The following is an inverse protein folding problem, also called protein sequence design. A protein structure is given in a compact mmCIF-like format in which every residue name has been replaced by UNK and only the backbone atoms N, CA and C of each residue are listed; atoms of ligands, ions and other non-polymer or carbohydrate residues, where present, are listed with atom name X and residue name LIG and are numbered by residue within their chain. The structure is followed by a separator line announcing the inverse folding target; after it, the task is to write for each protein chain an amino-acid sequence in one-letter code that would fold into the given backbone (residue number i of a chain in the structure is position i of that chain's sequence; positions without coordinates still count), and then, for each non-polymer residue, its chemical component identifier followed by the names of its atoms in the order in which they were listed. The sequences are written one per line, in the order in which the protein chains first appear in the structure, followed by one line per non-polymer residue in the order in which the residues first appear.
data_IF_227402766460
#
_entry.id   IF_227402766460
#
_cell.length_a   1.000
_cell.length_b   1.000
_cell.length_c   1.000
_cell.angle_alpha   90.00
_cell.angle_beta   90.00
_cell.angle_gamma   90.00
#
_symmetry.space_group_name_H-M   'P 1'
#
loop_
_entity.id
_entity.type
_entity.pdbx_description
1 polymer ?
#
# COMPACT_ATOMS: atom_id res chain seq x y z
N UNK A 1 -0.54 -23.45 -15.73
CA UNK A 1 -1.16 -22.34 -15.72
C UNK A 1 -2.01 -21.58 -14.53
N UNK A 2 -3.28 -21.79 -15.31
CA UNK A 2 -4.25 -21.84 -14.33
C UNK A 2 -4.36 -22.17 -13.08
N UNK A 3 -4.10 -23.25 -13.05
CA UNK A 3 -4.30 -24.44 -11.80
C UNK A 3 -2.67 -23.99 -11.10
N UNK A 4 -1.94 -23.36 -11.46
CA UNK A 4 -0.50 -22.73 -10.51
C UNK A 4 -1.16 -21.74 -9.40
N UNK A 5 -1.65 -20.59 -10.27
CA UNK A 5 -2.30 -19.64 -10.02
C UNK A 5 -3.01 -19.44 -8.83
N UNK A 6 -4.16 -20.63 -9.22
CA UNK A 6 -5.20 -20.61 -8.05
C UNK A 6 -4.56 -21.20 -6.89
N UNK A 7 -3.72 -22.32 -6.75
CA UNK A 7 -3.48 -22.83 -6.09
C UNK A 7 -1.95 -21.49 -5.34
N UNK A 8 -1.43 -21.03 -5.53
CA UNK A 8 -0.42 -20.13 -5.32
C UNK A 8 -1.81 -18.90 -4.33
N UNK A 9 -2.44 -18.79 -5.02
CA UNK A 9 -3.57 -17.49 -4.46
C UNK A 9 -4.07 -18.46 -2.89
N UNK A 10 -4.42 -19.59 -3.32
CA UNK A 10 -5.10 -20.81 -2.18
C UNK A 10 -3.62 -20.84 -0.73
N UNK A 11 -2.89 -20.61 -1.32
CA UNK A 11 -1.81 -20.77 -0.53
C UNK A 11 -1.19 -19.51 0.36
N UNK A 12 -1.07 -18.64 0.23
CA UNK A 12 -1.24 -17.38 0.37
C UNK A 12 -3.03 -16.78 1.13
N UNK A 13 -3.84 -17.55 1.28
CA UNK A 13 -5.18 -17.43 1.76
C UNK A 13 -5.12 -16.29 3.06
N UNK A 14 -3.97 -16.99 4.05
CA UNK A 14 -4.05 -16.58 5.27
C UNK A 14 -3.20 -14.85 5.14
N UNK A 15 -2.30 -14.45 4.51
CA UNK A 15 -1.98 -13.41 3.97
C UNK A 15 -2.58 -12.34 3.84
N UNK A 16 -4.14 -12.92 2.41
CA UNK A 16 -5.01 -11.90 2.58
C UNK A 16 -6.53 -11.68 3.56
N UNK A 17 -6.39 -13.13 4.20
CA UNK A 17 -7.51 -12.55 5.64
C UNK A 17 -6.65 -11.81 6.32
N UNK A 18 -5.28 -11.49 6.95
CA UNK A 18 -4.52 -11.04 7.50
C UNK A 18 -4.37 -9.37 7.31
N UNK A 19 -4.33 -9.05 5.79
CA UNK A 19 -4.35 -7.59 5.49
C UNK A 19 -5.74 -7.02 5.46
N UNK A 20 -6.72 -8.49 4.86
CA UNK A 20 -7.87 -7.71 4.73
C UNK A 20 -8.58 -7.34 5.74
N UNK A 21 -8.55 -7.92 7.19
CA UNK A 21 -8.81 -7.68 9.02
C UNK A 21 -8.35 -6.28 9.36
N UNK A 22 -6.82 -6.56 8.81
CA UNK A 22 -6.02 -5.68 9.21
C UNK A 22 -6.03 -3.98 8.56
N UNK A 23 -6.41 -4.04 7.16
CA UNK A 23 -6.84 -3.20 6.78
C UNK A 23 -8.75 -2.37 6.67
N UNK A 24 -9.59 -3.31 7.42
CA UNK A 24 -10.95 -3.12 7.91
C UNK A 24 -10.74 -2.42 9.57
N UNK A 25 -9.91 -2.72 10.33
CA UNK A 25 -9.68 -2.17 11.80
C UNK A 25 -8.76 -1.01 11.00
N UNK A 26 -7.94 -0.99 10.53
CA UNK A 26 -7.06 0.61 9.69
C UNK A 26 -8.65 1.57 9.63
N UNK A 27 -9.17 1.20 8.26
CA UNK A 27 -10.53 2.05 8.13
C UNK A 27 -11.38 2.40 9.29
N UNK A 28 -11.77 1.24 10.09
CA UNK A 28 -12.74 1.57 11.13
C UNK A 28 -12.01 2.67 11.91
N UNK A 29 -10.90 2.71 12.51
CA UNK A 29 -10.25 3.19 13.76
C UNK A 29 -10.35 4.90 12.87
N UNK A 30 -9.63 5.20 11.76
CA UNK A 30 -9.01 6.45 11.39
C UNK A 30 -10.10 7.16 10.85
N UNK A 31 -11.37 6.34 10.67
CA UNK A 31 -12.48 7.22 9.75
C UNK A 31 -13.45 7.30 11.02
N UNK A 32 -13.77 7.06 11.95
CA UNK A 32 -14.39 6.77 13.15
C UNK A 32 -13.90 7.99 14.15
N UNK A 33 -12.71 8.24 13.94
CA UNK A 33 -11.67 8.96 14.62
C UNK A 33 -12.26 10.21 14.30
N UNK A 34 -12.74 10.94 13.46
CA UNK A 34 -12.38 12.06 12.80
C UNK A 34 -14.22 12.95 13.68
N UNK A 35 -15.28 12.16 13.00
CA UNK A 35 -16.45 12.59 14.04
C UNK A 35 -16.31 13.09 15.54
N UNK A 36 -15.10 11.99 16.67
CA UNK A 36 -15.02 12.10 17.61
C UNK A 36 -13.78 13.27 17.69
N UNK A 37 -13.51 14.06 16.94
CA UNK A 37 -12.44 14.94 16.84
C UNK A 37 -13.07 16.29 17.59
N UNK A 38 -12.79 16.83 18.73
CA UNK A 38 -13.09 18.15 19.33
C UNK A 38 -12.96 19.68 17.97
N UNK A 39 -13.48 20.11 17.78
CA UNK A 39 -13.42 21.28 17.29
C UNK A 39 -12.14 22.34 17.69
N UNK A 40 -11.61 22.30 18.53
CA UNK A 40 -10.47 22.79 18.70
C UNK A 40 -9.42 22.40 17.98
N UNK A 41 -9.11 20.95 17.79
CA UNK A 41 -8.26 19.67 17.13
C UNK A 41 -8.53 19.91 16.22
N UNK A 42 -9.41 19.84 15.26
CA UNK A 42 -9.65 20.63 14.12
C UNK A 42 -9.63 21.87 13.42
N UNK A 43 -9.44 22.61 14.35
CA UNK A 43 -8.85 23.89 14.04
C UNK A 43 -7.04 24.21 14.03
N UNK A 44 -6.54 23.06 14.45
CA UNK A 44 -5.31 23.37 15.18
C UNK A 44 -4.54 23.38 13.32
N UNK A 45 -3.72 24.31 13.40
CA UNK A 45 -2.69 24.52 12.48
C UNK A 45 -1.54 23.60 12.56
N UNK A 46 -1.59 22.35 12.13
CA UNK A 46 -0.54 21.22 12.36
C UNK A 46 1.00 21.72 11.12
N UNK A 47 0.68 22.62 9.90
CA UNK A 47 1.65 23.09 9.41
C UNK A 47 2.38 23.79 9.83
N UNK A 48 2.20 24.43 11.36
CA UNK A 48 3.01 25.16 12.01
C UNK A 48 3.83 24.87 12.56
N UNK A 49 4.03 23.55 12.87
CA UNK A 49 4.77 22.57 13.55
C UNK A 49 5.55 21.88 12.19
N UNK A 50 6.92 21.96 12.52
CA UNK A 50 7.42 21.64 11.34
C UNK A 50 8.33 20.46 11.35
N UNK A 51 7.98 19.07 12.61
CA UNK A 51 7.74 17.96 12.31
C UNK A 51 6.25 17.19 11.66
N UNK A 52 5.33 18.16 12.10
CA UNK A 52 4.05 17.65 10.63
C UNK A 52 4.38 18.03 9.32
N UNK A 53 4.88 19.30 9.26
CA UNK A 53 5.32 19.76 7.76
C UNK A 53 6.00 18.78 7.28
N UNK A 54 7.01 18.37 8.19
CA UNK A 54 7.86 17.03 7.03
C UNK A 54 7.12 15.75 6.74
N UNK A 55 6.48 15.30 7.09
CA UNK A 55 5.40 14.62 7.08
C UNK A 55 4.39 14.59 5.81
N UNK A 56 4.01 15.88 5.48
CA UNK A 56 3.40 16.51 4.29
C UNK A 56 2.76 17.53 4.83
N UNK A 57 1.52 18.01 3.92
CA UNK A 57 0.63 19.08 4.50
C UNK A 57 -0.60 18.52 4.84
N UNK A 58 -0.35 18.18 5.99
CA UNK A 58 -1.24 17.57 7.25
C UNK A 58 -3.12 18.22 7.51
N UNK A 59 -3.68 18.66 7.43
CA UNK A 59 -4.65 19.16 7.33
C UNK A 59 -6.48 18.28 8.11
N UNK A 60 -6.99 18.56 9.07
CA UNK A 60 -8.14 18.02 10.14
C UNK A 60 -9.22 19.19 10.11
N UNK A 61 -9.04 20.22 9.11
CA UNK A 61 -9.96 20.88 8.59
C UNK A 61 -11.42 20.98 8.58
N UNK A 62 -11.68 19.89 7.48
CA UNK A 62 -12.04 19.22 6.22
C UNK A 62 -11.95 17.69 6.46
N UNK A 63 -13.46 17.04 6.49
CA UNK A 63 -13.42 15.60 6.38
C UNK A 63 -12.29 15.51 5.05
N UNK A 64 -12.41 15.93 4.13
CA UNK A 64 -11.67 15.34 2.37
C UNK A 64 -10.26 15.95 2.90
N UNK A 65 -9.87 16.79 3.39
CA UNK A 65 -8.04 17.47 4.20
C UNK A 65 -7.78 15.89 5.05
N UNK A 66 -8.78 15.58 5.59
CA UNK A 66 -8.54 14.74 6.48
C UNK A 66 -8.13 13.11 6.03
N UNK A 67 -9.19 12.52 5.55
CA UNK A 67 -9.21 11.35 4.24
C UNK A 67 -7.45 11.63 3.08
N UNK A 68 -7.43 12.51 2.79
CA UNK A 68 -6.41 12.92 1.82
C UNK A 68 -5.14 13.06 2.41
N UNK A 69 -5.02 13.80 3.57
CA UNK A 69 -3.66 14.11 4.03
C UNK A 69 -3.56 13.13 5.19
N UNK A 70 -4.10 12.68 6.03
CA UNK A 70 -3.84 11.87 7.22
C UNK A 70 -3.91 10.01 6.60
N UNK A 71 -5.57 9.38 6.23
CA UNK A 71 -5.85 8.59 5.94
C UNK A 71 -5.02 7.86 4.58
N UNK A 72 -5.02 8.71 3.82
CA UNK A 72 -4.84 8.02 2.21
C UNK A 72 -3.29 8.48 2.23
N UNK A 73 -2.52 9.10 2.90
CA UNK A 73 -1.16 9.40 2.96
C UNK A 73 -0.54 8.16 3.72
N UNK A 74 -0.78 7.56 4.33
CA UNK A 74 -0.53 6.66 5.33
C UNK A 74 -0.89 5.41 5.11
N UNK A 75 -2.21 5.36 4.32
CA UNK A 75 -2.25 4.23 3.59
C UNK A 75 -1.21 3.87 2.75
N UNK A 76 -0.83 4.50 1.82
CA UNK A 76 0.34 4.25 0.66
C UNK A 76 1.35 4.11 1.22
N UNK A 77 1.89 4.19 2.61
CA UNK A 77 3.13 3.54 2.92
C UNK A 77 2.94 2.10 3.64
N UNK A 78 1.75 2.22 4.29
CA UNK A 78 1.26 0.62 4.61
C UNK A 78 0.97 -0.60 3.56
N UNK A 79 0.35 0.19 1.88
CA UNK A 79 0.55 -0.61 1.18
C UNK A 79 1.57 -1.07 0.31
N UNK A 80 2.41 0.04 0.75
CA UNK A 80 3.75 -0.08 0.19
C UNK A 80 4.57 -1.59 1.31
N UNK A 81 4.21 -1.27 2.58
CA UNK A 81 4.87 -2.61 2.89
C UNK A 81 3.99 -4.04 2.86
N UNK A 82 2.91 -4.08 2.04
CA UNK A 82 2.13 -5.23 1.11
C UNK A 82 3.29 -5.48 0.36
N UNK A 83 3.43 -4.59 -0.45
CA UNK A 83 4.00 -4.68 -1.94
C UNK A 83 5.65 -5.34 -1.79
N UNK A 84 6.40 -4.68 -0.77
CA UNK A 84 7.48 -5.38 -0.10
C UNK A 84 7.63 -6.88 0.39
N UNK A 85 6.43 -6.99 1.14
CA UNK A 85 6.50 -8.85 1.79
C UNK A 85 6.12 -9.33 0.78
N UNK A 86 5.08 -9.06 -0.14
CA UNK A 86 4.15 -10.04 -1.15
C UNK A 86 5.92 -10.10 -2.46
N UNK A 87 6.01 -9.17 -3.21
CA UNK A 87 7.18 -9.16 -4.08
C UNK A 87 8.66 -9.81 -4.03
N UNK A 88 9.05 -9.86 -2.35
CA UNK A 88 10.33 -10.45 -1.98
C UNK A 88 10.30 -12.08 -1.79
N UNK A 89 8.48 -12.49 -1.59
CA UNK A 89 8.26 -13.29 -0.80
C UNK A 89 7.49 -14.59 -1.63
N UNK A 90 7.74 -14.34 -3.12
CA UNK A 90 7.33 -15.15 -4.47
C UNK A 90 8.17 -15.96 -5.18
N UNK A 91 9.47 -14.98 -5.06
CA UNK A 91 10.83 -15.84 -5.51
C UNK A 91 11.67 -16.25 -4.26
N UNK A 92 12.40 -15.50 -3.94
CA UNK A 92 13.81 -15.60 -2.94
C UNK A 92 12.95 -16.00 -1.81
N UNK A 93 11.33 -15.77 -1.18
CA UNK A 93 10.67 -16.83 -0.22
C UNK A 93 10.24 -17.94 -0.45
N UNK A 94 10.27 -18.59 -1.61
CA UNK A 94 10.54 -19.81 -1.91
C UNK A 94 11.83 -20.40 -2.11
N UNK A 95 12.31 -19.76 -2.64
CA UNK A 95 13.93 -20.13 -2.40
C UNK A 95 14.56 -20.64 -0.86
N UNK A 96 14.23 -19.74 -0.28
CA UNK A 96 14.60 -19.61 1.46
C UNK A 96 13.82 -20.98 1.77
N UNK A 97 12.24 -21.53 1.12
CA UNK A 97 12.27 -22.49 2.08
C UNK A 97 11.90 -23.67 1.10
N UNK A 98 12.51 -23.78 -0.10
CA UNK A 98 13.03 -24.60 -0.92
C UNK A 98 12.67 -25.81 -1.31
N UNK A 99 11.00 -24.63 -1.82
CA UNK A 99 9.80 -24.94 -2.59
C UNK A 99 9.92 -24.67 -3.86
N UNK A 100 11.18 -23.79 -4.45
CA UNK A 100 11.50 -23.31 -5.81
C UNK A 100 12.02 -24.37 -6.90
N UNK A 101 13.01 -25.06 -6.32
CA UNK A 101 13.36 -26.87 -6.57
C UNK A 101 12.00 -27.13 -7.46
N UNK A 102 10.85 -27.54 -6.69
CA UNK A 102 10.07 -28.34 -6.82
C UNK A 102 9.24 -27.24 -7.96
N UNK A 103 8.67 -26.19 -8.22
CA UNK A 103 8.30 -25.29 -9.24
C UNK A 103 9.36 -25.60 -10.29
N UNK A 104 10.58 -25.27 -10.27
CA UNK A 104 11.33 -25.68 -11.51
C UNK A 104 11.78 -26.99 -12.10
N UNK A 105 11.23 -27.69 -11.28
CA UNK A 105 11.24 -29.33 -11.96
C UNK A 105 9.96 -29.67 -12.86
N UNK A 106 9.07 -28.58 -12.80
CA UNK A 106 7.64 -28.94 -13.80
C UNK A 106 8.32 -28.33 -14.77
N UNK A 107 7.79 -29.42 -16.17
CA UNK A 107 8.22 -28.60 -17.68
C UNK A 107 7.42 -27.86 -18.14
N UNK A 108 7.95 -26.35 -16.70
CA UNK A 108 7.61 -24.92 -17.29
C UNK A 108 9.18 -23.85 -17.68
N UNK A 109 8.70 -23.40 -18.85
CA UNK A 109 10.23 -22.49 -19.25
C UNK A 109 10.23 -21.35 -18.11
N UNK A 110 11.50 -20.71 -18.14
CA UNK A 110 12.07 -19.98 -17.22
C UNK A 110 10.96 -18.42 -17.58
N UNK A 111 10.63 -17.88 -18.40
CA UNK A 111 9.66 -16.93 -18.75
C UNK A 111 8.47 -17.38 -17.72
N UNK A 112 7.43 -18.59 -18.21
CA UNK A 112 6.60 -18.92 -17.90
C UNK A 112 6.20 -18.62 -16.28
N UNK A 113 6.88 -18.81 -15.69
CA UNK A 113 7.36 -18.93 -13.97
C UNK A 113 7.27 -17.65 -13.50
N UNK A 114 8.28 -16.87 -14.16
CA UNK A 114 7.96 -15.35 -13.84
C UNK A 114 6.56 -14.80 -14.21
N UNK A 115 6.48 -15.26 -15.36
CA UNK A 115 4.93 -14.27 -15.71
C UNK A 115 3.54 -15.05 -14.71
N UNK A 116 3.75 -16.75 -14.19
CA UNK A 116 3.00 -16.56 -13.04
C UNK A 116 3.22 -15.37 -11.99
N UNK A 117 4.36 -15.89 -11.46
CA UNK A 117 4.62 -14.70 -10.01
C UNK A 117 4.26 -13.44 -10.10
N UNK A 118 4.30 -13.19 -11.74
CA UNK A 118 4.09 -11.28 -11.73
C UNK A 118 2.52 -11.14 -11.64
N UNK A 119 1.12 -12.30 -12.19
CA UNK A 119 -0.12 -12.50 -12.33
C UNK A 119 -0.65 -12.54 -10.81
N UNK A 120 0.08 -13.05 -9.91
CA UNK A 120 -0.21 -13.33 -8.74
C UNK A 120 0.77 -12.30 -8.46
N UNK A 121 0.94 -11.35 -8.01
CA UNK A 121 1.60 -10.62 -7.32
C UNK A 121 0.42 -9.33 -7.42
N UNK A 122 0.03 -9.04 -8.89
CA UNK A 122 -0.88 -8.48 -9.25
C UNK A 122 -2.39 -8.66 -9.08
N UNK A 123 -2.18 -9.75 -8.81
CA UNK A 123 -3.68 -10.76 -8.37
C UNK A 123 -4.13 -10.03 -6.63
N UNK A 124 -3.49 -10.22 -6.11
CA UNK A 124 -3.30 -10.40 -4.57
C UNK A 124 -3.42 -8.53 -4.20
N UNK A 125 -2.68 -7.82 -5.04
CA UNK A 125 -2.45 -6.18 -5.01
C UNK A 125 -3.64 -5.61 -5.21
N UNK A 126 -5.03 -6.35 -6.34
CA UNK A 126 -6.42 -6.25 -6.20
C UNK A 126 -7.20 -6.65 -5.64
N UNK A 127 -7.44 -7.97 -4.94
CA UNK A 127 -7.69 -8.26 -3.91
C UNK A 127 -7.37 -7.56 -2.60
N UNK A 128 -6.75 -7.27 -2.22
CA UNK A 128 -6.36 -6.83 -0.72
C UNK A 128 -6.72 -5.34 -1.19
N UNK A 129 -6.59 -4.81 -2.11
CA UNK A 129 -7.30 -3.03 -2.43
C UNK A 129 -8.67 -3.23 -2.75
N UNK A 130 -9.07 -4.65 -2.97
CA UNK A 130 -11.02 -4.49 -3.26
C UNK A 130 -11.08 -4.24 -1.97
N UNK A 131 -10.80 -5.41 -1.03
CA UNK A 131 -11.04 -5.33 0.02
C UNK A 131 -11.28 -4.33 1.31
N UNK A 132 -10.16 -3.69 1.20
CA UNK A 132 -9.81 -2.19 1.75
C UNK A 132 -10.39 -1.13 1.14
N UNK A 133 -10.95 -1.14 -0.30
CA UNK A 133 -11.80 -0.57 -0.43
C UNK A 133 -13.22 -0.41 0.09
N UNK A 134 -13.50 -1.70 -0.24
CA UNK A 134 -15.06 -1.81 0.39
C UNK A 134 -15.28 -1.94 1.81
N UNK A 135 -14.08 -1.93 2.67
CA UNK A 135 -14.05 -1.80 4.43
C UNK A 135 -14.21 -0.39 4.13
N UNK A 136 -13.13 0.28 3.22
CA UNK A 136 -13.24 2.13 3.89
C UNK A 136 -14.80 2.62 3.13
N UNK A 137 -15.53 2.31 2.29
CA UNK A 137 -16.78 2.56 1.87
C UNK A 137 -17.78 2.00 2.87
N UNK A 138 -17.86 1.17 3.19
CA UNK A 138 -18.74 0.26 4.13
C UNK A 138 -18.70 1.29 5.71
N UNK A 139 -17.08 1.12 6.06
CA UNK A 139 -17.32 2.17 7.58
C UNK A 139 -17.50 3.94 7.29
N UNK A 140 -17.35 4.36 5.41
CA UNK A 140 -18.04 5.73 5.75
C UNK A 140 -19.39 5.24 5.49
N UNK A 141 -20.24 4.68 5.37
CA UNK A 141 -21.79 5.15 5.28
C UNK A 141 -21.72 4.77 6.47
N UNK A 142 -21.60 4.30 7.33
CA UNK A 142 -21.66 3.72 8.97
C UNK A 142 -21.75 5.45 9.80
N UNK A 143 -20.65 6.36 9.22
CA UNK A 143 -20.91 7.52 9.50
C UNK A 143 -20.82 8.55 8.88
N UNK A 144 -21.72 8.57 7.68
CA UNK A 144 -21.79 9.82 6.62
C UNK A 144 -22.85 10.53 7.80
N UNK A 145 -23.82 10.32 8.45
CA UNK A 145 -24.72 11.11 8.89
C UNK A 145 -24.35 11.93 9.99
N UNK A 146 -23.05 11.48 9.78
CA UNK A 146 -22.31 12.76 11.14
C UNK A 146 -21.56 13.59 10.40
N UNK A 147 -21.22 13.35 9.42
CA UNK A 147 -20.31 14.41 8.72
C UNK A 147 -21.18 15.16 7.32
N UNK A 148 -20.09 16.60 7.19
CA UNK A 148 -20.31 17.61 6.28
C UNK A 148 -19.37 16.87 5.01
N UNK A 149 -19.46 16.77 3.89
CA UNK A 149 -18.87 16.10 2.68
C UNK A 149 -19.75 16.72 1.71
N UNK A 150 -19.20 16.34 0.55
CA UNK A 150 -19.59 15.92 -0.88
C UNK A 150 -18.99 14.81 -1.39
N UNK A 151 -17.86 14.10 -0.68
CA UNK A 151 -17.42 12.43 -1.05
C UNK A 151 -18.71 11.53 -1.26
N UNK A 152 -19.03 10.65 -1.96
CA UNK A 152 -20.03 9.20 -1.53
C UNK A 152 -18.53 8.32 -1.08
N UNK A 153 -19.35 7.18 -0.58
CA UNK A 153 -18.89 5.80 -0.95
C UNK A 153 -17.72 4.80 -1.95
N UNK A 154 -18.64 5.69 -3.08
CA UNK A 154 -17.84 5.30 -4.42
C UNK A 154 -16.30 5.79 -4.82
N UNK A 155 -16.50 7.29 -4.11
CA UNK A 155 -15.21 7.82 -4.35
C UNK A 155 -14.32 7.37 -3.16
N UNK A 156 -14.28 6.95 -2.10
CA UNK A 156 -13.52 6.25 -1.21
C UNK A 156 -12.63 5.12 -1.18
N UNK A 157 -13.57 3.73 -2.23
CA UNK A 157 -13.56 2.78 -2.93
C UNK A 157 -12.21 3.04 -4.02
N UNK A 158 -12.79 4.20 -5.21
CA UNK A 158 -11.95 4.44 -6.02
C UNK A 158 -10.09 4.74 -5.49
N UNK A 159 -10.54 5.85 -4.37
CA UNK A 159 -9.21 6.27 -4.18
C UNK A 159 -8.50 5.18 -3.58
N UNK A 160 -9.02 3.95 -3.04
CA UNK A 160 -8.30 3.25 -2.34
C UNK A 160 -7.53 1.80 -3.62
N UNK A 161 -8.95 1.80 -4.61
CA UNK A 161 -8.15 1.02 -5.97
C UNK A 161 -6.80 1.54 -6.65
N UNK A 162 -6.67 3.46 -6.75
CA UNK A 162 -6.10 4.51 -7.28
C UNK A 162 -4.71 4.11 -6.87
N UNK A 163 -4.32 3.68 -5.73
CA UNK A 163 -2.87 3.06 -4.76
C UNK A 163 -2.12 1.43 -5.89
N UNK A 164 -3.12 0.94 -6.74
CA UNK A 164 -2.84 -0.10 -7.26
C UNK A 164 -1.34 -0.14 -8.37
N UNK A 165 -1.14 0.98 -8.93
CA UNK A 165 0.19 0.87 -9.48
C UNK A 165 0.91 1.19 -8.77
N UNK A 166 0.75 2.07 -7.45
CA UNK A 166 2.03 2.14 -6.42
C UNK A 166 2.12 1.14 -6.14
N UNK A 167 1.35 -0.41 -5.66
CA UNK A 167 1.48 -1.58 -4.88
C UNK A 167 2.47 -2.37 -6.03
N UNK A 168 2.00 -2.33 -7.18
CA UNK A 168 2.36 -3.27 -8.42
C UNK A 168 4.02 -2.07 -8.40
N UNK A 169 4.12 -1.00 -8.55
CA UNK A 169 5.43 -0.60 -8.77
C UNK A 169 6.51 -1.39 -7.53
N UNK A 170 6.53 -1.33 -5.99
CA UNK A 170 6.57 -1.32 -5.51
C UNK A 170 7.21 -3.37 -5.35
N UNK A 171 5.62 -4.03 -5.10
CA UNK A 171 6.35 -5.36 -5.81
C UNK A 171 7.05 -5.89 -6.93
N UNK A 172 7.34 -4.90 -8.02
CA UNK A 172 8.13 -5.43 -8.86
C UNK A 172 9.99 -4.86 -8.77
N UNK A 173 9.74 -4.15 -8.02
CA UNK A 173 11.13 -3.46 -7.50
C UNK A 173 11.45 -4.51 -6.40
N UNK A 174 10.61 -5.25 -5.80
CA UNK A 174 10.83 -6.03 -4.87
C UNK A 174 11.24 -7.51 -5.01
N UNK A 175 10.44 -7.80 -6.22
CA UNK A 175 10.88 -9.33 -6.99
C UNK A 175 11.97 -9.11 -7.50
N UNK A 176 12.58 -8.02 -8.62
CA UNK A 176 13.67 -7.76 -8.57
C UNK A 176 14.73 -7.71 -7.71
N UNK A 177 14.78 -7.10 -6.62
CA UNK A 177 15.61 -7.25 -5.39
C UNK A 177 15.66 -8.83 -5.12
N UNK A 178 14.79 -9.21 -5.09
CA UNK A 178 14.61 -10.87 -4.83
C UNK A 178 15.34 -11.79 -5.30
N UNK A 179 15.99 -11.67 -6.70
CA UNK A 179 16.48 -11.93 -7.90
C UNK A 179 18.07 -11.95 -7.56
N UNK A 180 18.33 -10.55 -7.12
CA UNK A 180 19.68 -10.61 -7.45
C UNK A 180 20.72 -10.28 -5.75
N UNK A 181 19.61 -10.50 -4.44
CA UNK A 181 20.30 -10.48 -3.46
C UNK A 181 20.30 -11.42 -3.11
N UNK A 182 21.03 -11.81 -2.17
CA UNK A 182 21.72 -13.59 -1.58
C UNK A 182 20.67 -14.00 -0.74
N UNK A 183 19.38 -13.27 -0.07
CA UNK A 183 18.29 -14.20 0.17
C UNK A 183 17.33 -12.68 0.52
N UNK A 184 16.06 -13.82 0.74
CA UNK A 184 15.00 -12.61 1.20
C UNK A 184 14.92 -11.60 2.37
N UNK A 185 15.70 -11.87 3.25
CA UNK A 185 15.80 -11.00 4.47
C UNK A 185 16.52 -9.57 3.87
N UNK A 186 17.61 -9.87 3.30
CA UNK A 186 18.22 -8.34 2.18
C UNK A 186 17.26 -8.10 1.37
N UNK A 187 16.95 -8.57 0.60
CA UNK A 187 15.62 -8.36 -0.20
C UNK A 187 14.52 -7.34 0.35
N UNK A 188 13.84 -7.84 1.06
CA UNK A 188 13.39 -6.82 1.99
C UNK A 188 13.82 -5.54 2.65
N UNK A 189 15.15 -5.61 3.28
CA UNK A 189 15.45 -4.78 4.03
C UNK A 189 15.82 -3.61 2.96
N UNK A 190 16.37 -4.01 2.00
CA UNK A 190 16.47 -3.05 0.94
C UNK A 190 15.46 -2.37 -0.23
N UNK A 191 13.76 -3.39 0.08
CA UNK A 191 13.05 -2.64 -0.89
C UNK A 191 12.47 -2.28 0.72
N UNK A 192 12.59 -1.98 1.41
CA UNK A 192 12.36 -1.22 2.77
C UNK A 192 12.50 0.42 2.94
N UNK A 193 13.93 0.08 2.59
CA UNK A 193 14.55 1.45 2.39
C UNK A 193 14.22 2.11 0.93
N UNK A 194 14.05 1.44 -0.13
CA UNK A 194 13.52 2.37 -1.00
C UNK A 194 12.26 2.65 -0.85
N UNK A 195 11.38 2.00 -0.09
CA UNK A 195 9.91 2.40 0.05
C UNK A 195 10.13 4.15 0.94
N UNK A 196 10.77 4.20 2.10
CA UNK A 196 10.93 4.34 3.32
C UNK A 196 11.84 5.88 2.28
N UNK A 197 12.84 5.97 1.25
CA UNK A 197 13.74 6.99 1.08
C UNK A 197 12.69 7.76 -0.05
N UNK A 198 11.21 7.16 -0.65
CA UNK A 198 11.11 7.40 -1.71
C UNK A 198 10.10 7.83 -1.16
N UNK A 199 8.83 8.15 0.28
CA UNK A 199 8.28 7.99 0.69
C UNK A 199 8.40 9.46 1.72
N UNK A 200 9.79 9.79 1.90
CA UNK A 200 10.22 10.78 2.92
C UNK A 200 10.75 11.47 1.88
N UNK A 201 11.47 11.55 0.67
CA UNK A 201 12.04 12.00 -0.07
C UNK A 201 10.60 13.22 -1.10
N UNK A 202 9.38 12.56 -1.40
CA UNK A 202 8.55 13.02 -1.37
C UNK A 202 7.94 14.16 -1.13
N UNK A 203 7.74 13.82 0.48
CA UNK A 203 7.31 15.11 1.68
C UNK A 203 8.07 15.75 1.33
N UNK A 204 9.66 15.63 1.67
CA UNK A 204 10.82 16.68 1.78
C UNK A 204 10.80 17.83 0.54
N UNK A 205 11.12 16.93 -0.52
CA UNK A 205 10.64 17.58 -1.47
C UNK A 205 9.76 18.81 -2.01
N UNK A 206 8.82 18.30 -1.31
CA UNK A 206 7.22 19.05 -1.63
C UNK A 206 7.97 20.04 -0.43
N UNK A 207 8.39 20.41 0.27
CA UNK A 207 8.89 21.65 1.43
C UNK A 207 9.94 22.42 0.59
N UNK A 208 10.13 22.87 -0.42
CA UNK A 208 11.70 22.69 -1.09
C UNK A 208 11.50 23.49 -2.56
N UNK A 209 11.00 24.90 -2.76
CA UNK A 209 10.68 24.81 -4.58
C UNK A 209 11.89 24.70 -5.21
N UNK A 210 13.26 24.52 -4.98
CA UNK A 210 14.65 24.28 -6.11
C UNK A 210 14.16 22.56 -5.99
N UNK A 211 13.58 22.28 -5.42
CA UNK A 211 13.42 20.71 -5.65
C UNK A 211 12.45 20.28 -6.64
N UNK A 212 11.21 20.82 -6.79
CA UNK A 212 10.04 20.67 -7.25
C UNK A 212 9.94 19.73 -8.49
N UNK A 213 11.09 20.05 -9.36
CA UNK A 213 11.09 19.35 -10.85
C UNK A 213 11.37 17.53 -10.53
N UNK A 214 12.17 17.46 -9.40
CA UNK A 214 11.93 15.81 -8.59
C UNK A 214 10.44 15.33 -8.35
N UNK A 215 9.69 16.24 -7.97
CA UNK A 215 8.42 15.37 -7.75
C UNK A 215 7.92 14.38 -8.19
N UNK A 216 7.69 14.79 -10.07
CA UNK A 216 7.51 13.36 -11.05
C UNK A 216 8.21 12.34 -11.11
N UNK A 217 8.86 12.24 -10.49
CA UNK A 217 9.95 11.17 -10.44
C UNK A 217 9.68 10.81 -9.14
N UNK A 218 9.24 10.98 -8.04
CA UNK A 218 8.16 10.10 -6.98
C UNK A 218 7.29 9.02 -7.38
N UNK A 219 7.55 7.65 -6.65
CA UNK A 219 6.31 6.68 -6.95
C UNK A 219 5.04 7.56 -6.03
N UNK A 220 5.51 7.92 -5.59
CA UNK A 220 4.35 8.80 -4.58
C UNK A 220 3.67 10.49 -4.91
N UNK A 221 3.65 10.51 -6.33
CA UNK A 221 3.50 11.40 -6.73
C UNK A 221 1.43 11.56 -7.22
#
# INVERSE_FOLDING_TARGET
MLSLFWHELRMRRMLLIGWGSGLLVFFSVYLAFYPALPAEMRNLDLQAIELYRAFGNLSMATFEGYIGSTIFHFFSVLIGVLAIVTGTGVLAGEEDAGTLELQMALPLTRWQLVTAKVLELAAIALVVLTMAGIAAALVFLAIRSQLTTNLDAGDLFRAVIAHWPLVFLFQMISLWLGTVTPSRRVALALAAVVLVVSFLGYNLVGMSPDLEWLQPLSPFH
#
